data_IF_337348474927
#
_entry.id   IF_337348474927
#
_cell.length_a   1.000
_cell.length_b   1.000
_cell.length_c   1.000
_cell.angle_alpha   90.00
_cell.angle_beta   90.00
_cell.angle_gamma   90.00
#
_symmetry.space_group_name_H-M   'P 1'
#
loop_
_entity.id
_entity.type
_entity.pdbx_description
1 polymer ?
#
# COMPACT_ATOMS: atom_id res chain seq x y z
N UNK A 1 23.84 -75.29 -39.62
CA UNK A 1 24.03 -75.47 -37.48
C UNK A 1 24.86 -74.04 -37.29
N UNK A 2 24.82 -73.07 -37.44
CA UNK A 2 24.79 -71.85 -37.10
C UNK A 2 23.90 -71.71 -36.48
N UNK A 3 22.18 -71.42 -36.90
CA UNK A 3 21.54 -70.91 -36.48
C UNK A 3 20.36 -72.13 -35.63
N UNK A 4 21.32 -73.11 -34.96
CA UNK A 4 20.55 -73.53 -33.68
C UNK A 4 21.53 -73.62 -32.60
N UNK A 5 22.91 -72.95 -32.72
CA UNK A 5 23.48 -72.26 -31.90
C UNK A 5 23.07 -70.91 -31.81
N UNK A 6 22.95 -70.17 -32.19
CA UNK A 6 21.99 -68.77 -32.29
C UNK A 6 20.89 -68.73 -31.49
N UNK A 7 19.70 -69.40 -31.56
CA UNK A 7 19.12 -69.86 -30.95
C UNK A 7 19.41 -70.82 -29.35
N UNK A 8 20.11 -71.34 -29.17
CA UNK A 8 20.93 -71.82 -27.82
C UNK A 8 21.46 -71.10 -26.94
N UNK A 9 22.19 -70.02 -27.73
CA UNK A 9 22.21 -68.73 -26.96
C UNK A 9 21.71 -67.85 -26.29
N UNK A 10 20.78 -67.85 -26.72
CA UNK A 10 19.48 -66.55 -26.26
C UNK A 10 18.67 -67.16 -25.01
N UNK A 11 18.60 -68.70 -24.90
CA UNK A 11 17.62 -69.46 -24.51
C UNK A 11 18.49 -70.01 -22.80
N UNK A 12 19.84 -69.20 -22.43
CA UNK A 12 20.01 -69.34 -21.64
C UNK A 12 20.75 -68.07 -20.64
N UNK A 13 20.20 -67.09 -21.20
CA UNK A 13 20.18 -65.48 -20.90
C UNK A 13 18.90 -65.83 -19.68
N UNK A 14 19.35 -65.46 -18.23
CA UNK A 14 18.75 -65.51 -17.60
C UNK A 14 17.79 -63.71 -17.28
N UNK A 15 16.54 -64.24 -18.63
CA UNK A 15 15.86 -62.77 -18.33
C UNK A 15 15.11 -62.21 -17.38
N UNK A 16 14.81 -63.33 -16.70
CA UNK A 16 14.67 -62.99 -15.22
C UNK A 16 15.21 -61.72 -14.84
N UNK A 17 16.31 -62.10 -14.46
CA UNK A 17 17.85 -61.30 -14.10
C UNK A 17 17.95 -59.49 -14.70
N UNK A 18 17.61 -59.94 -15.58
CA UNK A 18 17.36 -58.50 -16.55
C UNK A 18 16.37 -57.82 -16.17
N UNK A 19 15.21 -58.26 -16.30
CA UNK A 19 14.03 -57.63 -15.80
C UNK A 19 14.17 -57.27 -14.32
N UNK A 20 14.61 -57.72 -13.28
CA UNK A 20 15.21 -57.02 -12.06
C UNK A 20 16.04 -56.24 -12.02
N UNK A 21 17.11 -56.74 -12.52
CA UNK A 21 17.90 -55.31 -13.03
C UNK A 21 17.66 -54.00 -13.04
N UNK A 22 16.65 -54.08 -14.30
CA UNK A 22 15.77 -53.19 -15.34
C UNK A 22 14.99 -52.28 -14.35
N UNK A 23 14.27 -52.85 -13.74
CA UNK A 23 13.16 -52.34 -12.75
C UNK A 23 14.11 -51.65 -11.28
N UNK A 24 15.32 -52.33 -10.61
CA UNK A 24 16.29 -51.80 -9.69
C UNK A 24 16.19 -50.27 -10.32
N UNK A 25 16.76 -50.35 -11.56
CA UNK A 25 17.53 -48.77 -12.15
C UNK A 25 16.69 -47.88 -12.02
N UNK A 26 14.89 -48.33 -12.99
CA UNK A 26 13.74 -47.42 -12.80
C UNK A 26 13.58 -47.12 -11.53
N UNK A 27 13.21 -47.87 -10.72
CA UNK A 27 13.09 -47.52 -9.11
C UNK A 27 13.71 -46.53 -8.95
N UNK A 28 15.21 -46.73 -8.55
CA UNK A 28 16.15 -45.38 -8.33
C UNK A 28 16.48 -44.35 -8.53
N UNK A 29 15.89 -44.14 -10.44
CA UNK A 29 15.65 -43.16 -10.74
C UNK A 29 14.08 -42.50 -10.27
N UNK A 30 13.07 -43.59 -10.08
CA UNK A 30 11.99 -42.76 -9.64
C UNK A 30 12.13 -42.26 -8.30
N UNK A 31 12.55 -42.92 -7.25
CA UNK A 31 12.49 -42.38 -6.11
C UNK A 31 13.73 -41.17 -6.04
N UNK A 32 14.51 -41.08 -6.60
CA UNK A 32 15.67 -40.00 -6.87
C UNK A 32 14.64 -39.03 -7.15
N UNK A 33 13.79 -39.22 -8.35
CA UNK A 33 13.16 -38.04 -8.39
C UNK A 33 11.75 -37.79 -7.53
N UNK A 34 11.62 -38.73 -6.87
CA UNK A 34 10.05 -38.28 -5.77
C UNK A 34 10.90 -37.28 -4.97
N UNK A 35 12.39 -37.82 -4.18
CA UNK A 35 12.70 -37.06 -3.39
C UNK A 35 13.42 -35.67 -3.92
N UNK A 36 13.90 -35.27 -5.19
CA UNK A 36 13.78 -34.34 -5.23
C UNK A 36 12.48 -33.48 -5.69
N UNK A 37 11.33 -33.25 -5.99
CA UNK A 37 10.34 -33.27 -6.05
C UNK A 37 9.54 -32.55 -4.33
N UNK A 38 9.99 -33.50 -3.67
CA UNK A 38 9.66 -33.42 -2.51
C UNK A 38 10.39 -32.35 -1.38
N UNK A 39 11.87 -32.24 -1.82
CA UNK A 39 12.51 -31.45 -1.55
C UNK A 39 12.52 -29.75 -2.39
N UNK A 40 11.73 -29.59 -3.53
CA UNK A 40 11.32 -28.65 -4.25
C UNK A 40 10.39 -28.04 -3.66
N UNK A 41 9.35 -28.74 -3.58
CA UNK A 41 8.16 -28.69 -2.79
C UNK A 41 8.04 -27.94 -0.92
N UNK A 42 9.00 -28.61 -0.66
CA UNK A 42 9.83 -28.53 0.81
C UNK A 42 10.17 -26.45 1.06
N UNK A 43 10.96 -26.06 -0.11
CA UNK A 43 11.85 -25.33 -0.32
C UNK A 43 9.96 -24.02 -0.49
N UNK A 44 9.56 -24.82 -1.84
CA UNK A 44 8.65 -23.48 -2.01
C UNK A 44 7.40 -23.09 -1.17
N UNK A 45 7.41 -24.18 -0.66
CA UNK A 45 6.53 -23.73 0.61
C UNK A 45 7.32 -23.20 2.08
N UNK A 46 8.90 -22.68 2.32
CA UNK A 46 9.08 -22.43 3.47
C UNK A 46 9.36 -20.74 2.85
N UNK A 47 9.48 -20.78 1.30
CA UNK A 47 9.97 -19.08 0.55
C UNK A 47 8.11 -18.56 0.62
N UNK A 48 7.48 -19.71 0.16
CA UNK A 48 5.69 -19.05 0.05
C UNK A 48 5.45 -18.50 1.73
N UNK A 49 5.68 -19.11 2.73
CA UNK A 49 5.65 -18.48 4.11
C UNK A 49 6.08 -17.30 4.42
N UNK A 50 7.39 -17.12 3.98
CA UNK A 50 8.45 -15.79 4.60
C UNK A 50 8.00 -14.99 3.81
N UNK A 51 6.83 -15.13 2.54
CA UNK A 51 6.44 -14.18 1.58
C UNK A 51 4.89 -13.45 1.89
N UNK A 52 4.50 -14.58 2.55
CA UNK A 52 3.35 -14.35 2.64
C UNK A 52 3.25 -13.34 4.45
N UNK A 53 4.26 -13.79 5.42
CA UNK A 53 4.55 -12.34 6.61
C UNK A 53 4.91 -11.42 6.02
N UNK A 54 5.72 -11.43 5.16
CA UNK A 54 6.41 -10.15 4.61
C UNK A 54 5.30 -9.22 3.71
N UNK A 55 4.50 -9.75 3.07
CA UNK A 55 3.33 -8.83 2.87
C UNK A 55 2.62 -8.72 3.63
N UNK A 56 2.27 -9.70 4.50
CA UNK A 56 1.25 -9.01 5.77
C UNK A 56 1.58 -7.91 6.79
N UNK A 57 2.86 -7.58 7.20
CA UNK A 57 3.69 -6.79 7.92
C UNK A 57 3.48 -5.50 6.73
N UNK A 58 3.82 -5.38 5.49
CA UNK A 58 3.61 -4.30 5.07
C UNK A 58 2.28 -4.09 4.91
N UNK A 59 1.16 -4.70 4.52
CA UNK A 59 -0.13 -4.07 4.88
C UNK A 59 -0.82 -3.75 6.45
N UNK A 60 -0.05 -4.55 7.28
CA UNK A 60 -0.28 -3.96 8.37
C UNK A 60 -0.07 -2.23 8.31
N UNK A 61 1.63 -2.06 8.05
CA UNK A 61 1.86 -0.94 8.30
C UNK A 61 1.03 0.22 7.26
N UNK A 62 0.34 -0.45 5.81
CA UNK A 62 -0.45 0.84 5.26
C UNK A 62 -1.72 0.92 6.18
N UNK A 63 -1.82 -0.43 6.31
CA UNK A 63 -3.16 -0.08 8.11
C UNK A 63 -3.11 1.01 8.75
N UNK A 64 -2.15 0.85 9.47
CA UNK A 64 -1.74 1.80 10.07
C UNK A 64 -1.41 3.32 9.49
N UNK A 65 -1.17 3.59 8.90
CA UNK A 65 -0.78 4.66 8.21
C UNK A 65 -1.98 5.24 7.44
N UNK A 66 -2.80 4.70 7.12
CA UNK A 66 -3.95 4.93 6.50
C UNK A 66 -4.75 5.55 7.57
N UNK A 67 -4.86 4.74 8.82
CA UNK A 67 -5.74 5.26 9.92
C UNK A 67 -5.39 6.61 10.35
N UNK A 68 -3.80 6.50 10.89
CA UNK A 68 -3.03 7.59 10.89
C UNK A 68 -3.44 9.20 9.87
N UNK A 69 -3.76 8.68 8.57
CA UNK A 69 -4.11 9.46 7.70
C UNK A 69 -5.31 9.92 7.46
N UNK A 70 -6.92 8.99 8.09
CA UNK A 70 -8.35 9.45 8.07
C UNK A 70 -7.79 10.08 9.26
N UNK A 71 -7.47 10.27 10.80
CA UNK A 71 -7.81 10.68 11.61
C UNK A 71 -7.10 11.99 11.33
N UNK A 72 -6.07 12.19 10.58
CA UNK A 72 -5.44 13.76 10.28
C UNK A 72 -6.42 14.81 9.21
N UNK A 73 -6.92 13.85 8.36
CA UNK A 73 -7.84 14.02 7.62
C UNK A 73 -9.34 14.90 8.14
N UNK A 74 -9.83 14.09 8.84
CA UNK A 74 -10.53 14.53 10.10
C UNK A 74 -10.43 16.46 10.52
N UNK A 75 -9.04 16.29 11.25
CA UNK A 75 -9.00 17.43 11.70
C UNK A 75 -8.57 18.63 10.43
N UNK A 76 -7.86 18.62 9.14
CA UNK A 76 -8.04 19.31 8.47
C UNK A 76 -9.84 19.65 8.01
N UNK A 77 -10.71 18.74 8.12
CA UNK A 77 -12.05 18.95 7.84
C UNK A 77 -12.29 19.90 9.05
N UNK A 78 -12.41 19.68 10.09
CA UNK A 78 -12.91 20.51 10.84
C UNK A 78 -12.07 21.88 11.47
N UNK A 79 -10.84 22.14 10.98
CA UNK A 79 -10.21 23.08 10.73
C UNK A 79 -10.74 23.61 9.33
N UNK A 80 -11.02 23.84 8.53
CA UNK A 80 -11.66 24.49 7.23
C UNK A 80 -12.88 24.57 7.81
N UNK A 81 -13.53 23.74 8.11
CA UNK A 81 -15.09 24.04 8.93
C UNK A 81 -14.92 25.17 9.65
N UNK A 82 -14.30 25.34 10.72
CA UNK A 82 -14.25 26.73 11.76
C UNK A 82 -14.07 27.83 11.19
N UNK A 83 -12.88 27.60 10.01
CA UNK A 83 -12.48 28.78 9.18
C UNK A 83 -13.80 29.40 8.70
N UNK A 84 -14.06 28.44 7.56
CA UNK A 84 -15.38 29.10 7.17
C UNK A 84 -16.67 29.21 7.53
N UNK A 85 -16.83 29.07 8.84
CA UNK A 85 -17.90 29.13 9.45
C UNK A 85 -17.70 30.47 10.27
N UNK A 86 -16.27 30.86 10.70
CA UNK A 86 -15.73 31.94 11.71
C UNK A 86 -16.21 33.18 10.28
N UNK A 87 -15.54 32.90 9.39
CA UNK A 87 -15.44 33.66 8.56
C UNK A 87 -17.02 34.50 7.96
N UNK A 88 -17.97 33.29 7.84
CA UNK A 88 -19.26 34.10 6.85
C UNK A 88 -20.03 34.28 8.54
N UNK A 89 -19.71 34.20 9.67
CA UNK A 89 -20.28 34.74 10.79
C UNK A 89 -19.50 36.53 11.39
N UNK A 90 -18.45 36.18 10.47
CA UNK A 90 -17.65 38.00 10.50
C UNK A 90 -16.99 37.83 12.00
N UNK A 91 -16.61 36.41 12.35
CA UNK A 91 -16.41 35.89 13.77
C UNK A 91 -15.01 34.73 13.97
N UNK A 92 -13.94 35.75 14.18
CA UNK A 92 -13.23 34.00 14.48
C UNK A 92 -12.70 33.77 15.69
N UNK A 93 -12.41 32.36 16.22
CA UNK A 93 -12.41 31.87 17.32
C UNK A 93 -10.34 31.57 17.07
N UNK A 94 -10.57 32.89 18.23
CA UNK A 94 -8.54 33.41 18.77
C UNK A 94 -8.08 31.93 19.33
N UNK A 95 -8.57 31.19 20.05
CA UNK A 95 -8.26 30.20 20.62
C UNK A 95 -7.59 29.26 19.95
N UNK A 96 -8.24 29.03 18.48
CA UNK A 96 -8.02 28.20 17.24
C UNK A 96 -6.92 28.93 16.14
N UNK A 97 -7.34 30.36 16.21
CA UNK A 97 -7.18 30.71 14.34
C UNK A 97 -5.58 30.56 14.37
N UNK A 98 -4.48 30.68 15.06
CA UNK A 98 -3.23 30.43 14.72
C UNK A 98 -3.07 29.31 14.08
N UNK A 99 -3.43 28.16 14.92
CA UNK A 99 -3.26 26.53 14.72
C UNK A 99 -4.06 26.38 13.40
N UNK A 100 -5.19 26.20 13.47
CA UNK A 100 -5.87 26.25 12.14
C UNK A 100 -5.21 27.29 10.53
N UNK A 101 -4.76 27.79 11.17
CA UNK A 101 -4.15 28.85 9.93
C UNK A 101 -2.91 27.94 9.36
N UNK A 102 -2.16 27.54 10.40
CA UNK A 102 -1.04 26.37 10.42
C UNK A 102 -1.39 25.21 9.87
N UNK A 103 -2.86 25.06 9.71
CA UNK A 103 -2.94 23.42 9.27
C UNK A 103 -3.85 23.43 8.17
N UNK A 104 -4.85 24.53 7.70
CA UNK A 104 -5.91 24.55 6.91
C UNK A 104 -5.30 24.11 5.67
N UNK A 105 -4.30 24.66 5.11
CA UNK A 105 -3.26 24.55 3.86
C UNK A 105 -2.06 23.44 4.10
N UNK A 106 -2.62 22.60 4.48
CA UNK A 106 -1.33 21.45 4.81
C UNK A 106 -2.41 20.16 4.15
N UNK A 107 -1.14 19.46 3.09
CA UNK A 107 -1.18 18.51 2.59
C UNK A 107 -1.08 16.87 2.84
N UNK A 108 -1.90 15.97 3.35
CA UNK A 108 -1.74 14.78 4.13
C UNK A 108 -1.11 13.58 2.48
N UNK A 109 -0.14 12.91 3.29
CA UNK A 109 0.27 11.51 2.63
C UNK A 109 -0.62 10.40 1.87
N UNK A 110 -0.59 10.69 0.92
CA UNK A 110 -1.36 9.25 0.63
C UNK A 110 -0.45 7.97 0.33
N UNK A 111 -1.50 6.61 0.83
CA UNK A 111 -0.43 5.85 1.36
C UNK A 111 0.16 5.29 -0.12
N UNK A 112 1.61 4.68 0.12
CA UNK A 112 2.36 4.52 -1.08
C UNK A 112 2.18 2.76 -1.79
N UNK A 113 2.51 2.68 -2.81
CA UNK A 113 2.46 1.23 -3.10
C UNK A 113 3.45 0.13 -2.27
N UNK A 114 3.03 -1.01 -2.32
CA UNK A 114 2.67 -2.17 -1.65
C UNK A 114 4.82 -2.18 -2.10
N UNK A 115 5.76 -2.78 -1.46
CA UNK A 115 6.83 -2.85 -2.18
C UNK A 115 6.81 -4.04 -2.08
N UNK A 116 6.39 -5.23 -1.08
CA UNK A 116 6.28 -6.45 -0.95
C UNK A 116 5.62 -7.16 -2.52
N UNK A 117 4.55 -6.26 -2.84
CA UNK A 117 3.71 -6.57 -4.02
C UNK A 117 4.66 -5.96 -5.26
N UNK A 118 5.11 -5.37 -5.15
CA UNK A 118 6.48 -4.72 -6.75
C UNK A 118 7.48 -6.13 -6.34
N UNK A 119 7.81 -6.43 -5.49
CA UNK A 119 8.41 -7.59 -5.39
C UNK A 119 8.21 -8.55 -6.17
N UNK A 120 6.44 -9.44 -5.84
CA UNK A 120 5.98 -9.93 -6.31
C UNK A 120 5.74 -10.27 -7.57
N UNK A 121 5.11 -9.21 -8.10
CA UNK A 121 5.25 -8.97 -9.42
C UNK A 121 6.69 -8.74 -10.46
N UNK A 122 7.64 -7.90 -9.96
CA UNK A 122 8.71 -8.13 -10.75
C UNK A 122 9.86 -9.36 -10.44
N UNK A 123 9.39 -10.44 -9.47
CA UNK A 123 10.16 -11.65 -9.37
C UNK A 123 9.30 -12.61 -10.36
N UNK A 124 8.14 -12.75 -10.65
CA UNK A 124 6.95 -13.80 -11.02
C UNK A 124 6.16 -14.71 -9.55
N UNK A 125 6.85 -14.04 -8.36
CA UNK A 125 6.48 -14.81 -7.60
C UNK A 125 4.79 -14.93 -7.59
N UNK A 126 4.06 -14.04 -8.10
CA UNK A 126 2.61 -13.98 -7.63
C UNK A 126 2.01 -15.73 -7.88
N UNK A 127 2.73 -16.02 -8.72
CA UNK A 127 1.96 -17.96 -8.44
C UNK A 127 2.10 -18.47 -7.35
N UNK A 128 3.03 -18.29 -6.41
CA UNK A 128 2.98 -18.49 -5.24
C UNK A 128 1.46 -18.68 -4.22
N UNK A 129 1.25 -17.27 -4.05
CA UNK A 129 -0.31 -17.27 -3.42
C UNK A 129 -1.43 -18.27 -4.23
N UNK A 130 -2.26 -19.03 -3.43
CA UNK A 130 -3.27 -20.36 -4.41
C UNK A 130 -4.28 -19.20 -4.73
N UNK A 131 -4.55 -18.47 -3.12
CA UNK A 131 -5.66 -17.63 -3.48
C UNK A 131 -5.88 -16.62 -4.36
N UNK A 132 -7.24 -17.06 -5.51
CA UNK A 132 -7.45 -16.36 -6.66
C UNK A 132 -7.79 -14.96 -5.85
N UNK A 133 -8.80 -14.36 -5.30
CA UNK A 133 -9.25 -13.40 -4.54
C UNK A 133 -8.03 -12.30 -4.21
N UNK A 134 -7.29 -13.30 -3.13
CA UNK A 134 -6.63 -12.69 -2.98
C UNK A 134 -5.02 -11.73 -4.18
N UNK A 135 -4.81 -12.70 -4.72
CA UNK A 135 -4.34 -12.17 -6.30
C UNK A 135 -4.96 -10.63 -6.64
N UNK A 136 -5.93 -10.77 -7.04
CA UNK A 136 -7.15 -9.89 -7.69
C UNK A 136 -6.90 -8.63 -6.95
N UNK A 137 -7.77 -9.21 -5.34
CA UNK A 137 -7.53 -7.78 -4.30
C UNK A 137 -6.00 -7.05 -4.59
N UNK A 138 -4.39 -7.63 -4.19
CA UNK A 138 -3.78 -7.26 -4.41
C UNK A 138 -3.38 -6.46 -5.96
N UNK A 139 -3.77 -6.95 -7.23
CA UNK A 139 -3.81 -6.15 -7.95
C UNK A 139 -4.78 -4.97 -8.08
N UNK A 140 -5.83 -5.12 -7.77
CA UNK A 140 -6.61 -3.72 -7.51
C UNK A 140 -5.97 -2.46 -6.50
N UNK A 141 -5.46 -2.95 -5.40
CA UNK A 141 -5.11 -2.40 -4.24
C UNK A 141 -3.80 -1.53 -5.17
N UNK A 142 -2.96 -2.22 -6.04
CA UNK A 142 -1.67 -1.63 -6.81
C UNK A 142 -1.86 -0.63 -8.16
N UNK A 143 -2.83 -1.22 -8.52
CA UNK A 143 -3.60 -0.07 -9.91
C UNK A 143 -4.21 1.12 -9.13
N UNK A 144 -5.19 0.95 -8.28
CA UNK A 144 -5.63 1.69 -7.40
C UNK A 144 -5.31 3.06 -7.08
N UNK A 145 -3.99 2.57 -6.03
CA UNK A 145 -2.77 3.53 -5.57
C UNK A 145 -1.66 3.98 -6.62
N UNK A 146 -1.57 3.31 -7.66
CA UNK A 146 -1.03 3.59 -8.83
C UNK A 146 -1.87 4.86 -9.50
N UNK A 147 -2.87 4.85 -9.64
CA UNK A 147 -4.04 5.84 -9.90
C UNK A 147 -4.18 7.47 -9.38
N UNK A 148 -4.23 6.88 -7.70
CA UNK A 148 -4.04 8.17 -6.94
C UNK A 148 -2.49 8.78 -6.43
N UNK A 149 -1.86 7.99 -6.83
CA UNK A 149 0.00 8.79 -6.88
C UNK A 149 -0.22 9.64 -8.32
N UNK A 150 -0.20 9.12 -9.46
CA UNK A 150 -0.75 9.88 -10.89
C UNK A 150 -1.39 11.13 -10.66
N UNK A 151 -2.63 11.13 -9.94
CA UNK A 151 -3.26 12.16 -9.79
C UNK A 151 -3.47 13.09 -8.72
N UNK A 152 -1.99 12.76 -7.84
CA UNK A 152 -2.07 13.39 -6.26
C UNK A 152 -1.93 15.04 -6.83
N UNK A 153 -0.97 15.54 -7.51
CA UNK A 153 -0.88 17.12 -7.92
C UNK A 153 -2.07 17.54 -8.33
N UNK A 154 -2.99 17.29 -8.56
CA UNK A 154 -4.41 17.35 -9.51
C UNK A 154 -5.54 17.02 -8.12
N UNK A 155 -5.58 16.27 -7.59
CA UNK A 155 -6.46 16.77 -6.40
C UNK A 155 -6.17 17.02 -4.80
N UNK A 156 -4.76 17.27 -5.36
CA UNK A 156 -3.86 18.26 -4.13
C UNK A 156 -4.24 19.89 -4.23
N UNK A 157 -4.59 20.28 -5.39
CA UNK A 157 -4.28 21.05 -6.03
C UNK A 157 -5.45 22.67 -5.75
N UNK A 158 -6.23 22.50 -5.43
CA UNK A 158 -7.10 23.36 -4.39
C UNK A 158 -6.98 23.86 -3.18
N UNK A 159 -6.37 22.41 -2.26
CA UNK A 159 -5.22 23.24 -0.97
C UNK A 159 -4.17 23.55 -1.44
N UNK A 160 -3.45 23.66 -2.12
CA UNK A 160 -1.94 24.33 -3.10
C UNK A 160 -2.68 25.61 -3.51
N UNK A 161 -3.96 25.88 -4.28
CA UNK A 161 -4.44 27.47 -4.38
C UNK A 161 -4.65 28.16 -2.86
N UNK A 162 -5.26 27.53 -1.87
CA UNK A 162 -5.76 28.18 -0.77
C UNK A 162 -3.94 28.69 -0.03
N UNK A 163 -3.41 27.82 0.23
CA UNK A 163 -1.98 28.00 0.37
C UNK A 163 -1.53 29.07 0.14
N UNK A 164 -1.36 29.40 -1.50
CA UNK A 164 -1.31 30.80 -2.49
C UNK A 164 -2.11 31.74 -1.90
N UNK A 165 -3.20 31.58 -1.69
CA UNK A 165 -4.26 32.69 -0.85
C UNK A 165 -4.56 33.32 0.10
N UNK A 166 -4.19 32.24 0.83
CA UNK A 166 -4.41 32.44 2.47
C UNK A 166 -2.96 32.89 2.98
N UNK A 167 -1.48 32.97 2.40
CA UNK A 167 -0.90 33.76 2.95
C UNK A 167 -0.54 34.90 3.22
N UNK A 168 -1.62 35.73 2.69
CA UNK A 168 -2.14 37.08 2.41
C UNK A 168 -2.33 37.87 3.49
N UNK A 169 -3.18 37.24 4.27
CA UNK A 169 -3.12 37.16 5.30
C UNK A 169 -2.39 36.26 6.87
N UNK A 170 -1.23 36.71 6.49
CA UNK A 170 -0.34 35.41 7.77
C UNK A 170 1.03 36.55 7.28
N UNK A 171 1.61 37.25 8.07
CA UNK A 171 2.84 38.22 8.62
C UNK A 171 4.19 37.15 8.99
N UNK A 172 4.90 36.48 8.02
CA UNK A 172 5.56 35.43 9.01
C UNK A 172 6.83 35.95 9.18
N UNK A 173 7.31 34.81 10.68
CA UNK A 173 8.30 35.54 11.36
C UNK A 173 9.44 35.04 10.90
N UNK A 174 10.69 36.08 10.95
CA UNK A 174 12.00 35.69 10.38
C UNK A 174 12.68 35.37 11.20
N UNK A 175 13.13 34.07 11.44
CA UNK A 175 14.59 33.59 12.47
C UNK A 175 15.55 33.63 12.16
N UNK A 176 16.00 34.12 11.49
CA UNK A 176 17.57 34.99 11.20
C UNK A 176 18.25 33.24 10.59
N UNK A 177 17.67 32.34 11.21
CA UNK A 177 18.54 30.95 11.47
C UNK A 177 17.84 29.73 10.39
N UNK A 178 18.79 29.28 9.79
CA UNK A 178 17.94 28.37 8.86
C UNK A 178 17.40 26.84 9.86
N UNK A 179 15.99 26.65 9.50
CA UNK A 179 15.82 25.71 10.99
C UNK A 179 16.39 24.52 11.15
N UNK A 180 16.40 23.73 11.78
CA UNK A 180 17.17 22.05 11.92
C UNK A 180 16.09 21.04 11.82
N UNK A 181 15.10 21.16 12.15
CA UNK A 181 13.17 20.81 12.41
C UNK A 181 11.94 20.81 11.75
N UNK A 182 11.90 21.39 10.47
CA UNK A 182 10.99 22.27 10.38
C UNK A 182 9.67 23.25 11.08
N UNK A 183 11.19 24.66 11.92
CA UNK A 183 10.28 25.14 12.60
C UNK A 183 9.57 26.26 12.32
N UNK A 184 10.00 26.56 10.82
CA UNK A 184 9.36 27.82 10.51
C UNK A 184 7.64 27.25 9.94
N UNK A 185 7.32 25.95 9.58
CA UNK A 185 6.07 25.18 9.32
C UNK A 185 4.80 26.17 10.23
N UNK A 186 4.02 26.68 9.68
CA UNK A 186 2.92 27.63 10.94
C UNK A 186 2.93 28.38 11.93
N UNK A 187 4.73 28.81 11.78
CA UNK A 187 5.08 30.34 12.35
C UNK A 187 4.51 31.46 11.54
N UNK A 188 3.90 32.44 12.17
CA UNK A 188 3.57 33.35 12.16
C UNK A 188 3.60 34.63 13.20
N UNK A 189 4.21 35.75 12.90
CA UNK A 189 4.28 36.86 13.44
C UNK A 189 2.92 37.46 13.79
N UNK A 190 1.88 37.98 12.68
CA UNK A 190 0.70 38.68 13.21
C UNK A 190 0.05 38.07 11.87
N UNK A 191 -1.59 38.00 11.95
CA UNK A 191 -2.79 37.51 11.16
C UNK A 191 -3.70 38.92 10.84
N UNK A 192 -3.37 38.88 9.59
CA UNK A 192 -4.64 39.89 9.51
C UNK A 192 -6.23 39.62 9.22
N UNK A 193 -6.93 40.08 10.25
CA UNK A 193 -8.40 39.54 10.10
C UNK A 193 -9.23 40.23 9.24
N UNK A 194 -8.67 41.37 8.71
CA UNK A 194 -9.32 42.00 7.72
C UNK A 194 -9.67 41.35 6.34
N UNK A 195 -8.15 40.69 6.07
CA UNK A 195 -7.85 40.03 4.97
C UNK A 195 -9.02 38.96 5.60
N UNK A 196 -9.09 37.99 5.80
CA UNK A 196 -9.34 36.51 6.34
C UNK A 196 -10.94 36.91 6.32
N UNK A 197 -11.10 38.03 6.63
CA UNK A 197 -13.00 38.39 6.89
C UNK A 197 -13.81 38.83 5.43
N UNK A 198 -12.91 39.59 4.67
CA UNK A 198 -13.32 41.02 3.71
C UNK A 198 -12.60 40.41 2.08
N UNK A 199 -11.73 39.24 2.17
CA UNK A 199 -11.34 38.67 0.89
C UNK A 199 -11.59 37.65 0.12
N UNK A 200 -12.55 37.36 -0.52
CA UNK A 200 -13.66 36.79 -1.35
C UNK A 200 -12.66 35.52 -1.76
N UNK A 201 -11.45 35.75 -2.67
CA UNK A 201 -10.14 34.58 -3.20
C UNK A 201 -10.45 33.85 -1.77
N UNK A 202 -10.34 34.34 -0.42
CA UNK A 202 -9.95 32.87 0.77
C UNK A 202 -10.66 31.80 0.92
N UNK A 203 -12.06 32.65 0.98
CA UNK A 203 -13.47 31.61 0.99
C UNK A 203 -13.70 30.82 -0.18
N UNK A 204 -13.53 31.29 -1.63
CA UNK A 204 -13.72 30.39 -2.56
C UNK A 204 -12.90 29.15 -2.48
N UNK A 205 -11.51 29.86 -2.27
CA UNK A 205 -10.29 28.88 -2.41
C UNK A 205 -10.38 27.80 -0.51
N UNK A 206 -10.70 27.96 0.10
CA UNK A 206 -11.35 27.56 1.49
C UNK A 206 -12.54 26.20 1.06
N UNK A 207 -13.31 26.75 0.40
CA UNK A 207 -14.68 25.87 0.01
C UNK A 207 -14.41 24.90 -0.95
N UNK A 208 -13.17 25.45 -1.64
CA UNK A 208 -12.88 24.32 -2.74
C UNK A 208 -12.06 23.51 -1.89
N UNK A 209 -11.18 23.82 -0.96
CA UNK A 209 -10.35 22.53 -0.32
C UNK A 209 -10.94 21.93 0.50
N UNK A 210 -12.05 22.29 1.16
CA UNK A 210 -13.30 21.33 1.53
C UNK A 210 -13.60 20.33 1.07
N UNK A 211 -13.87 20.45 -0.13
CA UNK A 211 -14.64 19.60 -0.92
C UNK A 211 -13.49 18.68 -1.06
N UNK A 212 -12.13 19.14 -1.65
CA UNK A 212 -11.16 18.39 -2.16
C UNK A 212 -10.92 17.36 -0.57
N UNK A 213 -10.71 18.24 0.51
CA UNK A 213 -10.46 17.34 1.48
C UNK A 213 -11.49 16.15 2.35
N UNK A 214 -12.71 16.55 2.04
CA UNK A 214 -13.88 15.50 1.90
C UNK A 214 -14.03 14.43 1.33
N UNK A 215 -13.56 14.84 -0.17
CA UNK A 215 -13.12 13.31 -0.86
C UNK A 215 -11.86 12.32 -0.40
N UNK A 216 -10.84 13.41 -0.13
CA UNK A 216 -9.06 12.72 0.45
C UNK A 216 -9.94 11.53 1.64
N UNK A 217 -10.97 12.29 2.36
CA UNK A 217 -11.28 11.22 3.39
C UNK A 217 -11.66 10.43 3.14
N UNK A 218 -12.94 10.25 2.36
CA UNK A 218 -13.63 8.95 1.20
C UNK A 218 -12.55 8.23 0.53
N UNK A 219 -11.74 8.58 -0.16
CA UNK A 219 -10.68 8.00 -0.97
C UNK A 219 -10.17 6.80 0.22
N UNK A 220 -9.77 7.42 1.38
CA UNK A 220 -8.96 6.88 2.83
C UNK A 220 -9.53 5.73 2.90
N UNK A 221 -11.05 6.43 3.15
CA UNK A 221 -12.23 4.64 4.13
C UNK A 221 -11.77 3.60 3.07
N UNK A 222 -11.78 4.19 2.07
CA UNK A 222 -11.79 3.00 0.80
C UNK A 222 -11.04 2.61 0.76
N UNK A 223 -9.40 3.01 0.54
CA UNK A 223 -8.90 2.11 0.84
C UNK A 223 -8.17 1.40 1.94
N UNK A 224 -8.41 1.84 3.45
CA UNK A 224 -9.06 1.18 4.52
C UNK A 224 -9.06 -0.33 4.61
N UNK A 225 -10.76 0.00 3.50
CA UNK A 225 -11.54 -1.41 3.65
C UNK A 225 -10.42 -2.30 2.47
N UNK A 226 -9.74 -2.23 1.89
CA UNK A 226 -9.40 -3.20 0.91
C UNK A 226 -7.82 -3.27 1.39
N UNK A 227 -7.36 -2.49 2.22
CA UNK A 227 -6.28 -3.26 3.15
C UNK A 227 -6.71 -4.10 3.91
N UNK A 228 -7.71 -4.21 4.74
CA UNK A 228 -8.68 -4.86 6.03
C UNK A 228 -8.71 -6.30 4.96
N UNK A 229 -9.19 -6.08 3.77
CA UNK A 229 -10.00 -7.16 3.08
C UNK A 229 -8.67 -8.29 2.54
N UNK A 230 -7.29 -7.37 2.38
CA UNK A 230 -6.10 -7.80 2.06
C UNK A 230 -5.41 -8.80 3.40
N UNK A 231 -5.75 -8.18 4.16
CA UNK A 231 -5.26 -8.90 5.39
C UNK A 231 -6.18 -10.17 5.73
N UNK A 232 -7.28 -10.02 5.97
CA UNK A 232 -8.56 -11.23 6.12
C UNK A 232 -7.95 -12.10 4.89
N UNK A 233 -7.95 -11.90 3.56
CA UNK A 233 -7.72 -13.10 2.50
C UNK A 233 -5.93 -13.56 3.07
N UNK A 234 -5.36 -13.19 3.53
CA UNK A 234 -3.89 -13.36 3.99
C UNK A 234 -4.01 -14.31 4.69
N UNK A 235 -4.79 -14.13 5.57
CA UNK A 235 -5.50 -14.99 7.11
C UNK A 235 -5.38 -16.63 6.31
N UNK A 236 -6.51 -16.11 5.60
CA UNK A 236 -6.66 -17.21 4.80
C UNK A 236 -6.17 -18.13 4.06
N UNK A 237 -5.32 -17.43 3.30
CA UNK A 237 -4.36 -18.47 2.34
C UNK A 237 -3.05 -18.96 3.37
N UNK A 238 -2.55 -18.45 4.52
CA UNK A 238 -2.14 -19.04 5.53
C UNK A 238 -2.58 -20.03 6.48
N UNK A 239 -3.91 -20.28 6.30
CA UNK A 239 -4.79 -21.20 6.75
C UNK A 239 -5.04 -20.97 8.82
N UNK A 240 -5.36 -19.40 8.77
CA UNK A 240 -5.19 -18.96 10.13
C UNK A 240 -6.67 -18.74 10.06
N UNK A 241 -7.65 -18.87 11.21
CA UNK A 241 -8.70 -18.11 11.23
C UNK A 241 -8.78 -16.88 11.25
N UNK A 242 -9.40 -15.77 10.25
CA UNK A 242 -9.86 -14.87 10.56
C UNK A 242 -9.55 -14.41 12.01
N UNK A 243 -9.44 -12.66 12.55
CA UNK A 243 -9.44 -12.07 13.66
C UNK A 243 -10.82 -12.13 13.99
#
# INVERSE_FOLDING_TARGET
MILRRLAIGLRKQDWVTVVIETLIVVFGVFIGLQVNNWNEARQERIETHSLLERLERDFEQQLALTDSGIARQLLYLEVTERLITGIRAGQLDEDFLASDLALVDSIGSMPAPSAAFEELVSTGRMRLIRNAALRDELYRYDSYTGFLYLQFSQVAEPVAELSRVIIRAKTLELTGQPSTRFEQLGRVEAIDHAVLLEDRDIMDALQSAYITQDNTHLILIALRARIERILDLLAEERGEPGP
#
